data_IF_947787717875
#
_entry.id   IF_947787717875
#
_cell.length_a   1.000
_cell.length_b   1.000
_cell.length_c   1.000
_cell.angle_alpha   90.00
_cell.angle_beta   90.00
_cell.angle_gamma   90.00
#
_symmetry.space_group_name_H-M   'P 1'
#
loop_
_entity.id
_entity.type
_entity.pdbx_description
1 polymer ?
#
# COMPACT_ATOMS: atom_id res chain seq x y z
N UNK A 1 18.41 7.05 17.84
CA UNK A 1 17.42 7.23 17.18
C UNK A 1 18.50 8.10 15.53
N UNK A 2 18.79 8.99 15.25
CA UNK A 2 20.21 8.96 13.96
C UNK A 2 20.50 7.90 13.57
N UNK A 3 21.22 7.22 13.96
CA UNK A 3 21.21 5.68 13.74
C UNK A 3 20.31 4.83 13.29
N UNK A 4 19.34 4.91 13.93
CA UNK A 4 18.47 3.81 13.37
C UNK A 4 17.50 4.20 12.18
N UNK A 5 17.39 5.45 12.35
CA UNK A 5 17.21 5.74 10.75
C UNK A 5 17.78 5.61 9.78
N UNK A 6 19.07 5.35 9.80
CA UNK A 6 20.30 5.16 8.82
C UNK A 6 19.84 3.93 8.74
N UNK A 7 19.74 2.44 9.22
CA UNK A 7 19.25 1.59 9.22
C UNK A 7 18.41 0.83 8.33
N UNK A 8 17.66 2.04 8.12
CA UNK A 8 15.94 1.74 7.12
C UNK A 8 16.93 1.52 5.39
N UNK A 9 16.24 0.70 4.74
CA UNK A 9 16.89 0.09 3.73
C UNK A 9 16.10 1.01 2.62
N UNK A 10 17.02 1.87 2.15
CA UNK A 10 16.29 2.32 0.43
C UNK A 10 16.61 1.58 -0.74
N UNK A 11 15.64 1.10 -1.00
CA UNK A 11 15.56 0.07 -2.44
C UNK A 11 16.32 1.01 -3.53
N UNK A 12 16.97 0.40 -4.68
CA UNK A 12 17.12 0.81 -5.60
C UNK A 12 16.13 1.59 -6.48
N UNK A 13 15.01 1.27 -6.62
CA UNK A 13 13.46 1.41 -7.33
C UNK A 13 13.40 2.59 -6.50
N UNK A 14 13.54 2.81 -5.43
CA UNK A 14 13.45 4.79 -4.90
C UNK A 14 14.54 5.57 -5.28
N UNK A 15 15.66 5.08 -5.32
CA UNK A 15 16.83 5.97 -5.82
C UNK A 15 16.24 6.45 -7.61
N UNK A 16 15.89 5.78 -8.59
CA UNK A 16 15.14 5.67 -9.52
C UNK A 16 13.41 6.25 -9.52
N UNK A 17 13.25 6.72 -9.08
CA UNK A 17 11.68 7.54 -8.99
C UNK A 17 12.26 8.53 -7.94
N UNK A 18 12.71 8.82 -7.12
CA UNK A 18 13.40 10.26 -6.96
C UNK A 18 14.29 10.87 -7.82
N UNK A 19 15.30 10.15 -8.40
CA UNK A 19 15.17 11.21 -9.98
C UNK A 19 14.31 10.90 -11.14
N UNK A 20 13.60 10.33 -11.17
CA UNK A 20 12.68 11.02 -12.42
C UNK A 20 11.64 11.94 -11.59
N UNK A 21 11.48 12.07 -10.08
CA UNK A 21 11.16 13.26 -9.72
C UNK A 21 11.53 14.32 -9.80
N UNK A 22 13.00 14.35 -9.57
CA UNK A 22 14.18 15.93 -9.89
C UNK A 22 14.26 15.96 -11.26
N UNK A 23 14.05 14.93 -12.42
CA UNK A 23 13.93 15.38 -13.95
C UNK A 23 12.78 16.06 -14.03
N UNK A 24 11.52 15.31 -13.83
CA UNK A 24 10.39 16.41 -13.90
C UNK A 24 10.51 17.73 -13.21
N UNK A 25 11.00 17.92 -12.28
CA UNK A 25 10.79 19.58 -11.63
C UNK A 25 11.69 19.96 -12.28
N UNK A 26 13.02 19.77 -12.66
CA UNK A 26 13.93 19.92 -13.96
C UNK A 26 13.20 21.01 -15.06
N UNK A 27 12.03 19.63 -15.94
CA UNK A 27 11.59 19.90 -16.81
C UNK A 27 10.37 21.09 -17.07
N UNK A 28 10.02 21.51 -15.34
CA UNK A 28 9.03 22.55 -15.14
C UNK A 28 9.66 23.48 -15.12
N UNK A 29 11.38 23.49 -15.25
CA UNK A 29 12.05 25.17 -14.79
C UNK A 29 12.38 25.43 -13.41
N UNK A 30 12.39 24.31 -12.40
CA UNK A 30 12.47 24.26 -11.35
C UNK A 30 14.64 24.01 -11.03
N UNK A 31 14.80 25.29 -10.75
CA UNK A 31 16.20 24.88 -10.32
C UNK A 31 16.67 23.79 -9.21
N UNK A 32 16.89 22.75 -9.18
CA UNK A 32 17.36 22.09 -8.20
C UNK A 32 19.02 22.09 -8.04
N UNK A 33 19.33 21.99 -6.77
CA UNK A 33 20.74 22.09 -6.59
C UNK A 33 20.97 20.17 -6.35
N UNK A 34 22.53 20.04 -6.71
CA UNK A 34 22.72 18.47 -6.89
C UNK A 34 22.75 18.23 -4.87
N UNK A 35 23.11 19.23 -3.87
CA UNK A 35 23.08 18.72 -2.51
C UNK A 35 21.42 18.73 -2.54
N UNK A 36 20.48 19.42 -2.83
CA UNK A 36 19.04 18.51 -2.58
C UNK A 36 18.88 17.02 -3.12
N UNK A 37 19.58 17.04 -4.39
CA UNK A 37 18.92 15.71 -4.93
C UNK A 37 19.94 14.49 -3.80
N UNK A 38 20.88 14.65 -3.58
CA UNK A 38 21.80 14.12 -2.36
C UNK A 38 21.73 13.70 -1.37
N UNK A 39 20.32 14.73 -0.69
CA UNK A 39 20.26 14.91 0.48
C UNK A 39 18.73 14.28 1.11
N UNK A 40 18.39 13.47 -0.21
CA UNK A 40 16.73 13.16 0.19
C UNK A 40 16.64 11.50 1.16
N UNK A 41 17.74 10.97 0.50
CA UNK A 41 17.50 9.85 1.56
C UNK A 41 17.26 9.87 3.22
N UNK A 42 17.65 10.63 3.77
CA UNK A 42 17.72 10.53 5.57
C UNK A 42 16.37 10.99 5.61
N UNK A 43 16.00 11.96 4.56
CA UNK A 43 14.66 12.34 4.87
C UNK A 43 13.19 11.51 4.41
N UNK A 44 14.08 10.30 3.31
CA UNK A 44 12.55 9.58 3.34
C UNK A 44 12.82 8.31 4.41
N UNK A 45 13.54 8.15 4.73
CA UNK A 45 14.38 7.29 6.14
C UNK A 45 13.51 7.83 7.34
N UNK A 46 13.79 8.78 7.49
CA UNK A 46 12.86 9.11 8.77
C UNK A 46 11.71 9.60 8.65
N UNK A 47 10.63 9.34 7.56
CA UNK A 47 9.35 9.27 7.31
C UNK A 47 8.48 7.73 6.72
N UNK A 48 9.68 6.96 6.99
CA UNK A 48 9.88 5.01 6.90
C UNK A 48 9.71 5.06 8.29
N UNK A 49 10.63 5.08 9.22
CA UNK A 49 11.42 5.18 10.59
C UNK A 49 10.09 5.26 11.49
N UNK A 50 9.13 6.40 11.39
CA UNK A 50 8.42 7.50 11.83
C UNK A 50 7.32 6.64 11.81
N UNK A 51 7.22 6.11 10.52
CA UNK A 51 5.85 5.05 10.50
C UNK A 51 6.20 3.66 11.21
N UNK A 52 6.93 3.30 11.82
CA UNK A 52 7.56 1.90 11.45
C UNK A 52 8.10 1.13 10.90
N UNK A 53 8.91 1.51 9.69
CA UNK A 53 8.75 0.91 8.78
C UNK A 53 10.35 0.89 8.29
N UNK A 54 10.93 -0.18 8.30
CA UNK A 54 12.45 -0.18 8.40
C UNK A 54 12.85 -0.12 6.78
N UNK A 55 11.72 -0.12 5.63
CA UNK A 55 12.36 0.01 3.97
C UNK A 55 11.32 1.48 3.54
N UNK A 56 11.94 1.68 2.77
CA UNK A 56 11.59 3.62 2.34
C UNK A 56 10.69 3.12 1.14
N UNK A 57 8.79 3.73 1.14
CA UNK A 57 8.40 3.72 -0.03
C UNK A 57 7.80 4.05 -0.38
N UNK A 58 7.48 4.30 -1.81
CA UNK A 58 7.51 5.56 -2.48
C UNK A 58 7.21 6.85 -1.78
N UNK A 59 5.89 6.49 -1.11
CA UNK A 59 5.03 7.66 -0.14
C UNK A 59 6.43 8.46 0.71
N UNK A 60 6.94 8.13 1.32
CA UNK A 60 8.07 8.90 1.75
C UNK A 60 8.32 9.54 1.41
N UNK A 61 9.02 9.89 -0.16
CA UNK A 61 9.05 10.93 -1.18
C UNK A 61 7.84 12.40 -0.81
N UNK A 62 7.09 11.64 -0.76
CA UNK A 62 6.10 12.87 -0.43
C UNK A 62 6.66 13.63 0.79
N UNK A 63 7.91 13.91 2.02
CA UNK A 63 8.36 14.47 2.90
C UNK A 63 8.85 15.63 2.06
N UNK A 64 9.69 15.34 1.45
CA UNK A 64 10.53 16.32 0.33
C UNK A 64 10.00 17.55 -0.53
N UNK A 65 8.49 17.76 -0.35
CA UNK A 65 7.56 18.72 -0.56
C UNK A 65 7.91 20.41 0.24
N UNK A 66 8.38 19.95 1.79
CA UNK A 66 9.24 21.34 1.96
C UNK A 66 10.39 21.62 2.05
N UNK A 67 11.07 20.51 0.89
CA UNK A 67 12.40 21.01 0.26
C UNK A 67 12.94 21.50 -1.04
N UNK A 68 11.88 20.97 -1.69
CA UNK A 68 12.23 21.13 -3.07
C UNK A 68 11.39 22.08 -3.53
N UNK A 69 11.06 23.54 -3.09
CA UNK A 69 10.48 24.81 -3.85
C UNK A 69 11.53 25.51 -3.03
N UNK A 70 12.15 26.37 -4.10
CA UNK A 70 12.81 27.87 -3.69
C UNK A 70 11.58 28.81 -3.77
N UNK A 71 11.01 29.72 -4.48
CA UNK A 71 9.78 30.35 -4.02
C UNK A 71 8.61 30.16 -3.68
N UNK A 72 7.62 30.23 -3.10
CA UNK A 72 6.44 30.55 -2.71
C UNK A 72 4.96 29.58 -4.15
N UNK A 73 5.50 30.44 -4.69
CA UNK A 73 5.00 30.00 -6.44
C UNK A 73 5.61 28.81 -6.96
N UNK A 74 6.48 27.67 -6.60
CA UNK A 74 6.86 26.33 -7.12
C UNK A 74 5.84 25.74 -6.45
N UNK A 75 5.48 25.67 -5.19
CA UNK A 75 5.10 24.75 -4.15
C UNK A 75 3.90 23.93 -5.06
N UNK A 76 3.03 24.42 -5.49
CA UNK A 76 2.05 23.92 -6.53
C UNK A 76 2.57 22.61 -7.58
N UNK A 77 3.56 23.07 -8.10
CA UNK A 77 4.20 22.35 -8.87
C UNK A 77 5.30 20.81 -8.29
N UNK A 78 5.95 21.63 -7.06
CA UNK A 78 6.22 20.46 -6.67
C UNK A 78 5.26 19.28 -6.11
N UNK A 79 4.38 19.76 -5.20
CA UNK A 79 3.37 18.71 -4.69
C UNK A 79 2.58 18.16 -5.29
N UNK A 80 2.17 18.78 -7.10
CA UNK A 80 1.37 17.90 -8.11
C UNK A 80 2.59 17.08 -8.76
N UNK A 81 3.74 17.11 -8.63
CA UNK A 81 4.83 16.42 -9.58
C UNK A 81 4.97 14.85 -7.77
N UNK A 82 4.85 15.44 -7.00
CA UNK A 82 5.14 14.30 -5.98
C UNK A 82 3.95 13.33 -6.10
N UNK A 83 2.75 14.15 -5.98
CA UNK A 83 1.31 13.31 -5.67
C UNK A 83 1.25 12.24 -7.00
N UNK A 84 1.62 12.98 -8.47
CA UNK A 84 1.17 12.24 -9.13
C UNK A 84 2.31 11.03 -9.45
N UNK A 85 3.23 11.01 -9.04
CA UNK A 85 4.74 10.38 -9.17
C UNK A 85 4.73 8.85 -8.19
N UNK A 86 4.67 9.81 -6.97
CA UNK A 86 5.04 9.01 -5.79
C UNK A 86 3.73 8.20 -4.83
N UNK A 87 2.51 8.21 -5.60
CA UNK A 87 1.36 7.61 -5.08
C UNK A 87 0.88 6.79 -6.01
N UNK A 88 0.67 5.58 -5.49
CA UNK A 88 -0.24 4.42 -6.42
C UNK A 88 -1.54 4.58 -5.92
N UNK A 89 -2.41 5.05 -6.49
CA UNK A 89 -3.60 4.96 -6.50
C UNK A 89 -4.35 3.40 -6.27
N UNK A 90 -3.55 2.60 -6.91
CA UNK A 90 -4.40 0.92 -7.01
C UNK A 90 -3.36 0.38 -5.66
N UNK A 91 -2.56 0.67 -5.62
CA UNK A 91 -1.63 0.15 -4.56
C UNK A 91 -2.15 0.42 -3.07
N UNK A 92 -3.00 1.73 -2.91
CA UNK A 92 -3.66 2.25 -1.66
C UNK A 92 -4.62 1.34 -1.84
N UNK A 93 -5.43 1.46 -2.82
CA UNK A 93 -7.24 0.53 -2.36
C UNK A 93 -6.84 -0.96 -2.13
N UNK A 94 -5.87 -1.60 -2.80
CA UNK A 94 -4.80 -2.70 -2.03
C UNK A 94 -4.44 -2.91 -0.81
N UNK A 95 -3.97 -1.95 -0.38
CA UNK A 95 -3.98 -1.68 1.09
C UNK A 95 -4.78 -1.79 2.06
N UNK A 96 -5.60 -0.70 1.73
CA UNK A 96 -6.84 -0.89 2.41
C UNK A 96 -7.86 -2.00 2.02
N UNK A 97 -8.08 -2.64 1.55
CA UNK A 97 -8.18 -4.09 1.00
C UNK A 97 -7.87 -5.44 2.00
N UNK A 98 -6.74 -5.30 1.98
CA UNK A 98 -5.25 -5.91 3.21
C UNK A 98 -6.13 -5.62 4.61
N UNK A 99 -5.58 -4.45 5.05
CA UNK A 99 -6.37 -4.12 6.56
C UNK A 99 -7.55 -4.31 6.57
N UNK A 100 -8.59 -4.31 5.24
CA UNK A 100 -10.45 -4.63 5.77
C UNK A 100 -10.16 -6.18 6.45
N UNK A 101 -8.87 -7.02 5.66
CA UNK A 101 -9.30 -7.98 5.63
C UNK A 101 -8.64 -8.59 7.20
N UNK A 102 -7.56 -8.22 7.49
CA UNK A 102 -7.03 -8.04 8.80
C UNK A 102 -7.84 -7.33 9.89
N UNK A 103 -8.66 -6.56 9.72
CA UNK A 103 -9.63 -6.54 10.69
C UNK A 103 -10.73 -7.40 11.15
N UNK A 104 -11.21 -7.87 9.81
CA UNK A 104 -11.78 -8.90 9.85
C UNK A 104 -11.67 -10.25 9.88
N UNK A 105 -10.76 -10.75 10.22
CA UNK A 105 -10.13 -11.93 10.83
C UNK A 105 -9.85 -11.51 12.52
N UNK A 106 -9.27 -10.73 12.57
CA UNK A 106 -9.19 -10.06 14.49
C UNK A 106 -10.48 -10.38 14.83
N UNK A 107 -11.66 -9.85 14.11
CA UNK A 107 -12.91 -9.78 14.50
C UNK A 107 -13.88 -11.00 14.79
N UNK A 108 -12.79 -11.98 13.76
CA UNK A 108 -13.71 -13.32 13.67
C UNK A 108 -12.96 -14.25 14.68
N UNK A 109 -11.75 -13.99 15.40
CA UNK A 109 -10.62 -14.24 16.08
C UNK A 109 -11.74 -13.94 17.67
N UNK A 110 -12.13 -12.75 17.75
CA UNK A 110 -12.20 -12.34 19.00
C UNK A 110 -13.93 -13.06 19.16
N UNK A 111 -14.70 -13.46 18.10
CA UNK A 111 -16.05 -13.47 18.28
C UNK A 111 -16.09 -15.34 18.51
N UNK A 112 -15.22 -16.15 17.94
CA UNK A 112 -15.16 -17.77 17.51
C UNK A 112 -15.61 -18.70 18.79
N UNK A 113 -15.27 -18.25 19.78
CA UNK A 113 -15.14 -19.04 20.67
C UNK A 113 -16.94 -18.66 21.53
N UNK A 114 -16.89 -17.09 21.53
CA UNK A 114 -18.67 -16.99 21.99
C UNK A 114 -19.67 -17.52 21.22
N UNK A 115 -19.55 -16.79 19.46
CA UNK A 115 -20.88 -17.38 18.91
C UNK A 115 -20.50 -17.91 17.71
N UNK A 116 -19.28 -18.93 17.81
CA UNK A 116 -18.80 -19.86 16.80
C UNK A 116 -19.52 -19.93 15.46
N UNK A 117 -20.41 -20.96 14.82
CA UNK A 117 -20.41 -20.70 13.80
C UNK A 117 -21.62 -19.37 12.94
N UNK A 118 -22.15 -18.54 14.24
CA UNK A 118 -22.71 -16.98 13.20
C UNK A 118 -21.11 -16.10 13.24
N UNK A 119 -20.10 -16.32 14.30
CA UNK A 119 -19.06 -15.80 13.93
C UNK A 119 -18.54 -16.02 12.42
N UNK A 120 -18.46 -17.42 11.90
CA UNK A 120 -17.90 -17.69 10.68
C UNK A 120 -18.88 -17.33 9.63
N UNK A 121 -20.03 -17.37 9.41
CA UNK A 121 -21.40 -17.13 8.74
C UNK A 121 -20.47 -15.66 8.13
N UNK A 122 -20.61 -14.47 9.64
CA UNK A 122 -20.09 -13.38 9.60
C UNK A 122 -18.99 -12.92 8.66
N UNK A 123 -18.03 -13.75 9.04
CA UNK A 123 -16.66 -13.28 8.27
C UNK A 123 -16.47 -13.69 7.13
N UNK A 124 -17.41 -15.27 6.53
CA UNK A 124 -17.57 -15.41 5.20
C UNK A 124 -18.26 -14.11 4.39
N UNK A 125 -19.37 -13.59 5.04
CA UNK A 125 -20.11 -12.76 4.32
C UNK A 125 -19.04 -11.24 3.87
N UNK A 126 -18.04 -10.74 4.77
CA UNK A 126 -17.41 -10.10 4.77
C UNK A 126 -16.13 -10.25 3.92
N UNK A 127 -16.15 -11.54 4.03
CA UNK A 127 -14.57 -11.95 3.20
C UNK A 127 -15.45 -11.89 1.82
N UNK A 128 -16.58 -12.38 1.30
CA UNK A 128 -16.77 -12.41 -0.22
C UNK A 128 -17.22 -10.94 -0.44
N UNK A 129 -17.87 -10.26 0.28
CA UNK A 129 -17.53 -8.59 -0.11
C UNK A 129 -16.37 -8.34 -0.43
N UNK A 130 -15.14 -8.35 0.25
CA UNK A 130 -13.86 -8.13 0.00
C UNK A 130 -13.01 -8.60 -1.58
N UNK A 131 -13.53 -9.47 -1.84
CA UNK A 131 -13.77 -10.32 -3.03
C UNK A 131 -13.64 -9.91 -4.27
N UNK A 132 -15.27 -9.26 -3.84
CA UNK A 132 -16.15 -8.68 -5.04
C UNK A 132 -15.28 -7.15 -5.01
N UNK A 133 -14.96 -6.39 -4.32
CA UNK A 133 -13.71 -5.10 -4.13
C UNK A 133 -12.86 -5.37 -5.18
N UNK A 134 -11.90 -6.60 -4.89
CA UNK A 134 -10.91 -6.68 -5.23
C UNK A 134 -11.29 -7.29 -7.18
N UNK A 135 -12.73 -7.64 -7.24
CA UNK A 135 -12.64 -8.43 -8.83
C UNK A 135 -13.39 -7.11 -9.54
N UNK A 136 -13.95 -6.19 -8.78
CA UNK A 136 -14.15 -4.73 -9.53
C UNK A 136 -12.88 -3.99 -9.95
N UNK A 137 -11.53 -3.85 -8.87
CA UNK A 137 -10.51 -3.38 -9.20
C UNK A 137 -9.61 -4.34 -9.97
N UNK A 138 -9.73 -5.44 -10.33
CA UNK A 138 -9.33 -6.19 -11.64
C UNK A 138 -10.22 -5.80 -12.33
N UNK A 139 -11.41 -5.15 -13.11
CA UNK A 139 -11.97 -5.03 -14.04
C UNK A 139 -11.34 -3.89 -14.26
N UNK A 140 -11.07 -2.62 -13.88
CA UNK A 140 -10.02 -1.98 -14.41
C UNK A 140 -8.76 -1.68 -14.73
N UNK A 141 -7.81 -2.71 -14.87
CA UNK A 141 -6.52 -2.47 -14.94
C UNK A 141 -6.46 -2.25 -16.17
N UNK A 142 -4.64 -1.88 -16.16
CA UNK A 142 -4.86 -1.27 -17.43
C UNK A 142 -3.32 -2.08 -18.08
N UNK A 143 -2.28 -2.56 -17.52
CA UNK A 143 -1.46 -2.79 -17.06
C UNK A 143 -0.84 -4.14 -16.41
N UNK A 144 0.03 -4.95 -16.72
CA UNK A 144 0.62 -5.93 -16.13
C UNK A 144 0.74 -5.91 -14.63
N UNK A 145 1.51 -5.06 -14.72
CA UNK A 145 2.34 -4.46 -13.08
C UNK A 145 1.00 -4.36 -12.44
N UNK A 146 -0.33 -3.79 -12.81
CA UNK A 146 -1.28 -3.93 -11.58
C UNK A 146 -2.10 -5.11 -11.90
N UNK A 147 -2.03 -5.55 -12.62
CA UNK A 147 -2.59 -7.13 -12.75
C UNK A 147 -1.81 -8.16 -11.96
N UNK A 148 -0.38 -7.85 -11.61
CA UNK A 148 -0.22 -8.59 -10.62
C UNK A 148 0.05 -8.24 -9.14
N UNK A 149 0.04 -6.97 -8.88
CA UNK A 149 -0.54 -6.40 -7.67
C UNK A 149 -1.92 -6.83 -7.11
N UNK A 150 -2.85 -6.90 -8.03
CA UNK A 150 -4.39 -7.04 -7.72
C UNK A 150 -4.44 -8.86 -7.73
N UNK A 151 -3.63 -9.74 -8.49
CA UNK A 151 -3.36 -11.04 -8.10
C UNK A 151 -2.95 -11.44 -6.85
N UNK A 152 -1.68 -10.47 -6.49
CA UNK A 152 -1.31 -10.89 -5.24
C UNK A 152 -2.31 -10.64 -3.85
N UNK A 153 -2.83 -9.60 -4.36
CA UNK A 153 -4.44 -9.40 -3.32
C UNK A 153 -4.61 -10.03 -3.01
N UNK A 154 -5.31 -11.18 -4.60
CA UNK A 154 -6.44 -12.05 -4.34
C UNK A 154 -5.64 -13.31 -3.41
N UNK A 155 -4.16 -13.40 -3.49
CA UNK A 155 -3.54 -14.46 -3.13
C UNK A 155 -3.79 -14.61 -1.36
N UNK A 156 -3.63 -12.78 -1.13
CA UNK A 156 -3.45 -12.61 0.21
C UNK A 156 -4.60 -13.22 0.86
N UNK A 157 -5.77 -12.67 0.36
CA UNK A 157 -7.01 -12.30 1.00
C UNK A 157 -7.77 -13.97 1.01
N UNK A 158 -7.49 -14.71 0.03
CA UNK A 158 -7.61 -16.31 0.42
C UNK A 158 -6.73 -17.23 0.99
N UNK A 159 -5.69 -16.61 1.32
CA UNK A 159 -5.06 -16.89 2.97
C UNK A 159 -5.21 -16.47 4.06
N UNK A 160 -6.04 -15.59 4.06
CA UNK A 160 -6.63 -15.27 5.13
C UNK A 160 -7.98 -15.90 5.65
N UNK A 161 -8.90 -16.02 4.48
CA UNK A 161 -10.36 -17.25 4.31
C UNK A 161 -9.65 -18.47 5.01
N UNK A 162 -8.73 -18.78 3.85
CA UNK A 162 -8.61 -20.31 4.61
C UNK A 162 -8.01 -20.46 5.89
N UNK A 163 -7.06 -19.94 6.30
CA UNK A 163 -6.41 -19.66 8.19
C UNK A 163 -7.54 -19.64 8.73
N UNK A 164 -8.55 -18.88 8.58
CA UNK A 164 -9.49 -18.89 9.33
C UNK A 164 -10.35 -20.47 9.54
N UNK A 165 -10.85 -20.72 8.52
CA UNK A 165 -11.35 -21.50 8.09
C UNK A 165 -10.83 -23.44 8.97
N UNK A 166 -9.37 -22.98 8.46
CA UNK A 166 -8.56 -24.17 9.27
C UNK A 166 -8.76 -23.87 10.61
N UNK A 167 -8.53 -23.14 11.14
CA UNK A 167 -8.66 -22.62 12.66
C UNK A 167 -9.52 -23.13 13.72
N UNK A 168 -11.31 -23.32 12.94
CA UNK A 168 -12.53 -23.98 13.48
C UNK A 168 -12.72 -25.53 12.98
N UNK A 169 -11.77 -25.92 12.23
CA UNK A 169 -11.94 -27.12 11.59
C UNK A 169 -13.19 -27.48 10.27
N UNK A 170 -13.53 -26.39 9.84
CA UNK A 170 -14.41 -26.43 9.02
C UNK A 170 -13.50 -26.29 7.28
N UNK A 171 -14.22 -26.84 6.42
CA UNK A 171 -13.51 -27.26 4.78
C UNK A 171 -13.02 -25.51 4.52
N UNK A 172 -12.52 -25.70 3.79
CA UNK A 172 -12.43 -24.39 3.31
C UNK A 172 -12.82 -24.46 1.41
N UNK A 173 -13.52 -23.17 1.44
CA UNK A 173 -14.14 -23.15 0.08
C UNK A 173 -13.41 -21.65 -0.23
N UNK A 174 -12.76 -21.97 -1.90
CA UNK A 174 -12.47 -20.54 -2.31
C UNK A 174 -13.13 -19.47 -2.46
N UNK A 175 -13.08 -18.23 -2.26
CA UNK A 175 -13.74 -17.06 -2.46
C UNK A 175 -15.06 -16.98 -3.64
N UNK A 176 -14.60 -17.28 -5.01
CA UNK A 176 -15.28 -17.18 -5.81
C UNK A 176 -16.56 -18.12 -5.63
N UNK A 177 -16.09 -19.46 -5.21
CA UNK A 177 -17.49 -20.51 -5.26
C UNK A 177 -18.09 -20.01 -3.74
N UNK A 178 -17.48 -19.40 -3.28
CA UNK A 178 -18.67 -18.71 -1.63
C UNK A 178 -19.63 -17.36 -2.05
N UNK A 179 -18.75 -16.35 -3.43
CA UNK A 179 -19.18 -15.61 -3.74
C UNK A 179 -20.67 -16.16 -4.63
N UNK A 180 -20.64 -17.35 -5.56
CA UNK A 180 -21.57 -17.89 -6.48
C UNK A 180 -22.27 -18.51 -5.57
N UNK A 181 -22.12 -18.72 -3.97
CA UNK A 181 -23.38 -19.35 -3.23
C UNK A 181 -24.36 -18.99 -2.75
N UNK A 182 -24.41 -17.23 -2.82
CA UNK A 182 -24.64 -15.44 -1.95
C UNK A 182 -25.88 -15.35 -3.41
#
# INVERSE_FOLDING_TARGET
MQEEVRQVVVPDGINELADDVFCELRRSGLKLSDRKLLSFSPIAQAKAWLEGRQTVVPKDLLALRCCLWQKPGDRAAVDATLNRLCINPLQDKVNDIRAMAAEVLEQFHAAKDVTGNKALIKFRSEMVRLYLMQSDLRANIQNDAERQLIDDLLADIEKVSKGAHQTVGFTYAPLDQLAALQ
#
